data_IF_641746425272
#
_entry.id   IF_641746425272
#
_cell.length_a   1.000
_cell.length_b   1.000
_cell.length_c   1.000
_cell.angle_alpha   90.00
_cell.angle_beta   90.00
_cell.angle_gamma   90.00
#
_symmetry.space_group_name_H-M   'P 1'
#
loop_
_entity.id
_entity.type
_entity.pdbx_description
1 polymer ?
#
# COMPACT_ATOMS: atom_id res chain seq x y z
N UNK A 1 -7.20 22.86 -19.83
CA UNK A 1 -7.22 21.34 -19.54
C UNK A 1 -5.72 20.38 -20.51
N UNK A 2 -5.49 20.58 -21.59
CA UNK A 2 -4.58 19.97 -22.37
C UNK A 2 -2.81 20.63 -21.62
N UNK A 3 -2.71 21.41 -21.77
CA UNK A 3 -1.64 22.41 -20.76
C UNK A 3 -1.46 21.81 -19.62
N UNK A 4 -2.51 21.62 -18.93
CA UNK A 4 -1.97 20.82 -18.00
C UNK A 4 -1.77 19.21 -17.11
N UNK A 5 -2.03 18.58 -18.38
CA UNK A 5 -2.35 17.09 -18.56
C UNK A 5 -0.99 17.09 -19.39
N UNK A 6 -0.17 17.96 -20.11
CA UNK A 6 1.03 17.94 -20.62
C UNK A 6 2.41 18.35 -19.53
N UNK A 7 1.71 19.05 -18.56
CA UNK A 7 2.93 19.19 -17.66
C UNK A 7 3.27 18.68 -17.02
N UNK A 8 1.78 17.53 -16.07
CA UNK A 8 1.97 16.34 -15.48
C UNK A 8 2.69 15.66 -16.20
N UNK A 9 2.04 14.99 -17.93
CA UNK A 9 3.27 14.04 -18.22
C UNK A 9 4.68 14.45 -18.25
N UNK A 10 4.95 15.88 -18.74
CA UNK A 10 6.39 16.52 -18.36
C UNK A 10 6.97 16.28 -17.24
N UNK A 11 6.17 16.41 -16.13
CA UNK A 11 7.02 16.36 -14.61
C UNK A 11 7.37 15.09 -14.64
N UNK A 12 6.28 14.18 -15.07
CA UNK A 12 6.43 13.10 -14.64
C UNK A 12 7.84 12.37 -15.57
N UNK A 13 7.85 12.36 -16.32
CA UNK A 13 8.76 11.93 -17.46
C UNK A 13 10.12 12.45 -17.06
N UNK A 14 10.58 13.84 -16.63
CA UNK A 14 11.73 14.78 -15.40
C UNK A 14 11.52 13.87 -14.30
N UNK A 15 10.81 12.96 -13.30
CA UNK A 15 11.04 12.79 -12.48
C UNK A 15 11.83 11.44 -12.90
N UNK A 16 10.97 10.78 -13.61
CA UNK A 16 11.38 8.77 -14.02
C UNK A 16 13.12 9.03 -14.35
N UNK A 17 13.95 10.34 -15.19
CA UNK A 17 14.60 10.77 -15.95
C UNK A 17 15.83 10.77 -14.92
N UNK A 18 15.34 11.65 -13.67
CA UNK A 18 16.05 12.32 -12.29
C UNK A 18 16.49 10.82 -11.56
N UNK A 19 15.17 9.94 -11.56
CA UNK A 19 15.74 8.38 -10.91
C UNK A 19 16.08 7.45 -11.26
N UNK A 20 16.19 7.41 -12.70
CA UNK A 20 16.81 6.24 -13.72
C UNK A 20 18.98 6.61 -13.72
N UNK A 21 18.82 8.35 -13.77
CA UNK A 21 20.29 8.67 -13.71
C UNK A 21 20.42 9.01 -12.57
N UNK A 22 20.10 9.14 -11.61
CA UNK A 22 21.16 9.16 -10.22
C UNK A 22 21.42 8.10 -9.73
N UNK A 23 22.96 7.99 -9.41
CA UNK A 23 24.15 6.95 -8.52
C UNK A 23 23.15 7.41 -7.08
N UNK A 24 23.95 6.25 -6.61
CA UNK A 24 23.96 5.14 -6.71
C UNK A 24 23.21 3.94 -7.29
N UNK A 25 23.73 2.90 -7.98
CA UNK A 25 22.92 1.63 -8.29
C UNK A 25 23.27 0.77 -7.51
N UNK A 26 22.39 0.12 -7.47
CA UNK A 26 22.34 -1.23 -6.35
C UNK A 26 22.29 -2.55 -6.90
N UNK A 27 22.59 -3.88 -6.74
CA UNK A 27 22.19 -4.86 -7.13
C UNK A 27 21.45 -5.36 -6.18
N UNK A 28 19.90 -5.80 -6.44
CA UNK A 28 18.75 -6.34 -5.54
C UNK A 28 18.57 -7.82 -5.88
N UNK A 29 18.74 -8.22 -4.85
CA UNK A 29 18.56 -9.59 -4.71
C UNK A 29 17.02 -9.81 -4.48
N UNK A 30 16.52 -10.66 -5.53
CA UNK A 30 14.80 -11.11 -5.19
C UNK A 30 14.83 -12.36 -4.85
N UNK A 31 15.36 -13.32 -5.44
CA UNK A 31 15.46 -14.79 -4.99
C UNK A 31 16.81 -15.59 -5.94
N UNK A 32 17.11 -16.14 -5.04
CA UNK A 32 18.07 -17.35 -5.05
C UNK A 32 18.28 -17.24 -6.74
N UNK A 33 19.15 -16.77 -7.11
CA UNK A 33 19.73 -16.89 -8.63
C UNK A 33 18.84 -15.75 -9.66
N UNK A 34 17.90 -14.59 -8.47
CA UNK A 34 17.63 -13.63 -9.64
C UNK A 34 17.87 -12.10 -9.05
N UNK A 35 19.01 -11.91 -9.97
CA UNK A 35 19.37 -10.97 -9.32
C UNK A 35 18.59 -9.62 -10.36
N UNK A 36 18.45 -8.77 -9.92
CA UNK A 36 18.28 -7.05 -10.63
C UNK A 36 19.58 -6.15 -10.60
N UNK A 37 20.15 -6.54 -10.98
CA UNK A 37 21.53 -5.18 -11.27
C UNK A 37 21.23 -4.09 -11.96
N UNK A 38 22.18 -3.33 -11.11
CA UNK A 38 22.26 -1.85 -11.65
C UNK A 38 21.11 -0.84 -11.52
N UNK A 39 19.85 -1.34 -10.48
CA UNK A 39 18.69 -0.61 -10.36
C UNK A 39 19.17 0.69 -9.74
N UNK A 40 18.85 1.87 -9.66
CA UNK A 40 18.96 3.12 -8.61
C UNK A 40 18.45 2.69 -7.64
N UNK A 41 19.31 3.20 -6.52
CA UNK A 41 19.13 3.04 -4.73
C UNK A 41 17.65 4.07 -4.78
N UNK A 42 17.33 5.22 -5.37
CA UNK A 42 16.45 5.86 -4.68
C UNK A 42 14.44 5.14 -5.57
N UNK A 43 14.93 4.57 -6.65
CA UNK A 43 13.61 3.69 -6.98
C UNK A 43 13.19 2.43 -6.03
N UNK A 44 14.57 1.96 -5.63
CA UNK A 44 14.36 0.44 -4.52
C UNK A 44 13.70 1.25 -3.48
N UNK A 45 14.13 2.34 -2.60
CA UNK A 45 13.63 3.14 -1.73
C UNK A 45 11.89 3.32 -1.59
N UNK A 46 11.98 3.87 -2.93
CA UNK A 46 10.62 4.31 -2.93
C UNK A 46 9.15 3.30 -3.18
N UNK A 47 9.92 2.87 -4.03
CA UNK A 47 9.03 1.29 -4.04
C UNK A 47 8.82 0.54 -2.64
N UNK A 48 9.83 0.44 -2.17
CA UNK A 48 9.65 -0.59 -1.04
C UNK A 48 8.30 0.53 0.22
N UNK A 49 8.81 1.79 0.12
CA UNK A 49 8.21 2.45 1.02
C UNK A 49 6.74 2.65 0.67
N UNK A 50 6.66 2.73 -0.96
CA UNK A 50 5.09 2.52 -1.36
C UNK A 50 4.44 1.17 -0.88
N UNK A 51 5.23 -0.07 -1.11
CA UNK A 51 4.52 -0.91 -0.47
C UNK A 51 4.08 -1.19 0.81
N UNK A 52 5.15 -0.87 1.83
CA UNK A 52 5.34 -0.67 3.30
C UNK A 52 4.23 -0.11 3.47
N UNK A 53 3.44 1.72 3.02
CA UNK A 53 2.65 2.09 3.23
C UNK A 53 1.17 1.34 2.66
N UNK A 54 1.25 0.33 1.39
CA UNK A 54 0.01 0.04 1.15
C UNK A 54 -0.01 -0.85 2.03
N UNK A 55 0.68 -1.93 2.18
CA UNK A 55 0.34 -3.29 3.11
C UNK A 55 -0.14 -2.72 4.37
N UNK A 56 0.62 -1.72 5.48
CA UNK A 56 0.30 -1.53 6.48
C UNK A 56 -1.14 -0.30 6.51
N UNK A 57 -1.47 0.20 5.48
CA UNK A 57 -3.07 0.86 5.40
C UNK A 57 -4.15 -0.34 4.70
N UNK A 58 -3.76 -1.01 4.00
CA UNK A 58 -4.68 -2.30 3.78
C UNK A 58 -4.93 -3.25 5.12
N UNK A 59 -3.49 -3.74 5.73
CA UNK A 59 -4.14 -3.98 6.99
C UNK A 59 -4.59 -3.35 7.94
N UNK A 60 -4.77 -1.91 7.90
CA UNK A 60 -5.29 -1.58 8.95
C UNK A 60 -6.34 -0.89 8.61
N UNK A 61 -7.19 -1.26 7.51
CA UNK A 61 -8.47 -1.11 6.86
C UNK A 61 -9.16 -2.62 7.82
N UNK A 62 -8.43 -3.78 6.76
CA UNK A 62 -8.81 -5.03 7.19
C UNK A 62 -9.34 -5.05 8.67
N UNK A 63 -8.26 -4.94 9.78
CA UNK A 63 -8.50 -4.96 11.67
C UNK A 63 -9.57 -3.77 11.48
N UNK A 64 -9.88 -2.58 10.44
CA UNK A 64 -11.40 -2.37 11.19
C UNK A 64 -12.34 -2.99 11.05
N UNK A 65 -12.54 -3.21 9.52
CA UNK A 65 -13.25 -4.30 9.04
C UNK A 65 -13.47 -5.60 9.99
N UNK A 66 -12.52 -6.29 10.37
CA UNK A 66 -12.75 -7.20 11.54
C UNK A 66 -13.43 -7.08 12.83
N UNK A 67 -13.06 -5.94 12.83
CA UNK A 67 -13.80 -5.42 14.28
C UNK A 67 -15.12 -4.57 14.63
N UNK A 68 -15.21 -4.50 13.36
CA UNK A 68 -16.87 -3.83 13.16
C UNK A 68 -17.72 -5.18 13.12
N UNK A 69 -17.32 -6.17 12.25
CA UNK A 69 -18.17 -7.40 11.88
C UNK A 69 -18.02 -7.91 13.29
N UNK A 70 -17.24 -8.34 14.00
CA UNK A 70 -17.49 -8.69 15.52
C UNK A 70 -18.32 -7.88 16.69
N UNK A 71 -17.97 -6.67 16.54
CA UNK A 71 -19.19 -5.74 17.51
C UNK A 71 -21.13 -6.15 16.97
N UNK A 72 -21.27 -5.87 15.71
CA UNK A 72 -22.33 -6.44 15.13
C UNK A 72 -22.76 -7.94 15.35
N UNK A 73 -21.94 -8.56 15.21
CA UNK A 73 -22.51 -9.97 15.87
C UNK A 73 -22.39 -10.18 17.55
N UNK A 74 -21.50 -9.32 18.21
CA UNK A 74 -21.55 -9.35 19.71
C UNK A 74 -23.20 -8.66 19.90
N UNK A 75 -23.80 -7.49 19.17
CA UNK A 75 -24.60 -6.64 19.44
C UNK A 75 -26.23 -7.62 18.87
N UNK A 76 -25.97 -8.62 18.23
CA UNK A 76 -26.70 -9.37 17.41
C UNK A 76 -27.22 -10.50 18.86
N UNK A 77 -26.40 -11.14 19.19
CA UNK A 77 -26.48 -12.22 20.26
C UNK A 77 -26.86 -11.43 21.65
N UNK A 78 -26.49 -10.47 21.95
CA UNK A 78 -27.23 -9.61 23.30
C UNK A 78 -28.79 -9.37 23.29
N UNK A 79 -28.36 -9.08 21.73
CA UNK A 79 -30.44 -8.64 21.45
C UNK A 79 -31.41 -10.13 21.93
N UNK A 80 -30.43 -11.18 20.82
CA UNK A 80 -31.13 -12.15 20.86
C UNK A 80 -31.62 -12.57 22.58
N UNK A 81 -30.60 -13.23 23.21
CA UNK A 81 -30.47 -13.46 24.21
C UNK A 81 -31.45 -12.55 25.64
N UNK A 82 -31.90 -10.95 25.06
CA UNK A 82 -32.76 -10.71 25.96
C UNK A 82 -34.11 -10.39 25.80
N UNK A 83 -34.56 -11.44 24.59
CA UNK A 83 -35.89 -11.30 23.95
C UNK A 83 -36.24 -12.56 24.10
N UNK A 84 -35.28 -13.76 24.79
CA UNK A 84 -35.80 -15.04 25.42
C UNK A 84 -36.15 -14.94 27.24
N UNK A 85 -35.01 -14.19 27.48
CA UNK A 85 -35.84 -13.44 29.17
C UNK A 85 -37.19 -13.44 29.16
N UNK A 86 -37.47 -12.47 28.48
CA UNK A 86 -38.45 -12.03 28.70
C UNK A 86 -39.90 -12.04 27.52
N UNK A 87 -40.63 -13.02 28.24
CA UNK A 87 -41.76 -13.91 27.05
C UNK A 87 -43.22 -13.14 27.63
#
# INVERSE_FOLDING_TARGET
MFKLLFWIIFLLLVVFFVVFNVEPKVDVHLLPGVTLEKIPLALVIVLSFVFGVLFGLSFSLFQMIKQSFKKELKDEHSKNKSNISNP
#
